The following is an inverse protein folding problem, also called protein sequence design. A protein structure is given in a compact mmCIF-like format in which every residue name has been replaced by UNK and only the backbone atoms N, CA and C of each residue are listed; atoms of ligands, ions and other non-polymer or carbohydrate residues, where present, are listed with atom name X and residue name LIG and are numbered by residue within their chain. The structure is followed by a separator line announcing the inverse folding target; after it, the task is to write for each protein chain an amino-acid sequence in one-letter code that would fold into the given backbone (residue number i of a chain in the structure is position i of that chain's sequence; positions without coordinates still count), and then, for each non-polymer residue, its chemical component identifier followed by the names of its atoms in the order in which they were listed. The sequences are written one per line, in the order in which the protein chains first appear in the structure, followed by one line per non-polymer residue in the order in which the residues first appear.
data_IF_742368818882
#
_entry.id   IF_742368818882
#
_cell.length_a   1.000
_cell.length_b   1.000
_cell.length_c   1.000
_cell.angle_alpha   90.00
_cell.angle_beta   90.00
_cell.angle_gamma   90.00
#
_symmetry.space_group_name_H-M   'P 1'
#
loop_
_entity.id
_entity.type
_entity.pdbx_description
1 polymer ?
#
# COMPACT_ATOMS: atom_id res chain seq x y z
N UNK A 1 -14.73 -9.51 -3.06
CA UNK A 1 -14.09 -8.85 -3.31
C UNK A 1 -13.14 -8.52 -2.49
N UNK A 2 -11.51 -8.47 -2.54
CA UNK A 2 -10.51 -8.28 -1.82
C UNK A 2 -9.54 -7.35 -2.17
N UNK A 3 -9.72 -6.01 -1.16
CA UNK A 3 -9.13 -4.44 -1.55
C UNK A 3 -8.12 -4.47 -0.34
N UNK A 4 -6.63 -4.47 -1.21
CA UNK A 4 -5.53 -3.90 -0.36
C UNK A 4 -5.41 -2.51 -0.23
N UNK A 5 -5.72 -2.06 0.68
CA UNK A 5 -5.42 -0.90 1.02
C UNK A 5 -4.18 -0.49 1.80
N UNK A 6 -3.21 0.56 1.14
CA UNK A 6 -1.99 1.31 1.34
C UNK A 6 -1.94 2.70 1.72
N UNK A 7 -1.24 2.86 2.95
CA UNK A 7 -1.25 3.78 3.31
C UNK A 7 0.74 4.40 3.72
N UNK A 8 1.13 4.28 2.40
CA UNK A 8 2.86 5.05 2.29
C UNK A 8 3.12 6.51 3.31
N UNK A 9 3.97 6.13 4.37
CA UNK A 9 4.55 7.40 4.86
C UNK A 9 6.16 7.43 4.43
N UNK A 10 7.44 8.67 4.86
CA UNK A 10 8.09 7.73 4.24
C UNK A 10 9.23 7.33 4.50
N UNK A 11 9.35 6.65 5.34
CA UNK A 11 9.86 5.51 5.99
C UNK A 11 8.98 4.26 6.56
N UNK A 12 7.67 4.19 5.86
CA UNK A 12 6.84 3.24 6.68
C UNK A 12 5.32 2.60 5.72
N UNK A 13 5.25 1.55 5.57
CA UNK A 13 3.84 1.58 4.80
C UNK A 13 2.89 0.62 5.55
N UNK A 14 1.64 1.21 5.93
CA UNK A 14 1.00 0.27 6.51
C UNK A 14 -0.01 0.10 5.45
N UNK A 15 -1.07 -1.45 6.07
CA UNK A 15 -1.41 -2.09 4.85
C UNK A 15 -3.25 -2.78 5.56
N UNK A 16 -3.76 -3.01 4.99
CA UNK A 16 -4.80 -4.00 5.50
C UNK A 16 -5.66 -4.38 3.99
N UNK A 17 -6.07 -5.97 4.76
CA UNK A 17 -6.50 -5.84 3.37
C UNK A 17 -8.18 -6.92 3.62
N UNK A 18 -8.39 -6.15 3.31
CA UNK A 18 -10.65 -6.32 3.13
C UNK A 18 -10.49 -6.82 2.37
N UNK A 19 -11.93 -7.73 2.69
CA UNK A 19 -12.96 -8.38 2.06
C UNK A 19 -14.40 -7.65 2.47
N UNK A 20 -14.63 -7.13 1.41
CA UNK A 20 -15.74 -6.32 1.12
C UNK A 20 -17.21 -6.47 1.34
N UNK A 21 -17.58 -7.86 1.02
CA UNK A 21 -18.72 -8.50 0.91
C UNK A 21 -18.99 -8.52 2.78
N UNK A 22 -18.38 -9.56 3.02
CA UNK A 22 -18.03 -9.70 4.61
C UNK A 22 -17.85 -8.55 5.60
N UNK A 23 -17.59 -7.79 4.82
CA UNK A 23 -16.81 -6.60 5.85
C UNK A 23 -15.50 -6.99 6.87
N UNK A 24 -15.02 -7.78 6.35
CA UNK A 24 -13.84 -8.43 6.89
C UNK A 24 -12.77 -7.93 6.90
N UNK A 25 -11.31 -7.83 7.84
CA UNK A 25 -10.21 -7.32 7.50
C UNK A 25 -9.31 -8.77 7.46
N UNK A 26 -8.96 -9.24 6.80
CA UNK A 26 -7.99 -10.60 6.45
C UNK A 26 -6.90 -10.16 6.93
N UNK A 27 -6.47 -9.61 6.86
CA UNK A 27 -4.62 -9.17 7.30
C UNK A 27 -4.49 -7.58 7.15
N UNK A 28 -3.69 -7.56 8.36
CA UNK A 28 -3.58 -6.02 8.22
C UNK A 28 -1.86 -6.13 9.03
N UNK A 29 -0.84 -4.98 8.78
CA UNK A 29 -0.12 -4.74 9.31
C UNK A 29 0.66 -3.60 8.78
N UNK A 30 2.10 -3.46 9.00
CA UNK A 30 2.89 -2.69 8.77
C UNK A 30 4.78 -2.76 8.39
N UNK A 31 4.98 -2.30 7.67
CA UNK A 31 6.73 -2.24 7.78
C UNK A 31 6.99 -0.83 8.15
N UNK A 32 8.32 -0.78 8.91
CA UNK A 32 8.53 0.50 9.57
C UNK A 32 10.22 0.42 9.05
N UNK A 33 10.89 1.67 9.53
CA UNK A 33 12.41 1.60 9.42
C UNK A 33 12.91 1.51 7.75
N UNK A 34 12.16 1.83 6.90
CA UNK A 34 12.18 1.39 5.54
C UNK A 34 13.69 2.25 4.88
N UNK A 35 14.69 1.52 4.65
CA UNK A 35 16.13 2.17 4.50
C UNK A 35 16.52 2.32 5.73
N UNK A 36 16.74 1.57 6.81
CA UNK A 36 17.59 1.98 8.19
C UNK A 36 18.09 -0.17 8.05
N UNK A 37 19.06 -0.12 8.75
CA UNK A 37 19.51 -1.34 9.17
C UNK A 37 18.57 -2.40 9.84
N UNK A 38 17.92 -1.60 10.80
CA UNK A 38 16.42 -1.92 11.48
C UNK A 38 15.57 -2.38 11.03
N UNK A 39 15.15 -2.16 9.79
CA UNK A 39 13.78 -2.49 9.40
C UNK A 39 13.33 -3.72 9.72
N UNK A 40 11.66 -3.41 9.79
CA UNK A 40 11.26 -4.42 10.03
C UNK A 40 9.57 -4.71 9.29
N UNK A 41 8.75 -6.03 10.11
CA UNK A 41 7.71 -5.82 9.53
C UNK A 41 6.83 -6.61 10.81
N UNK A 42 5.91 -5.52 10.97
CA UNK A 42 4.83 -6.31 12.21
C UNK A 42 3.49 -6.59 11.41
N UNK A 43 2.85 -7.68 11.82
CA UNK A 43 1.38 -7.73 11.44
C UNK A 43 0.74 -8.86 12.29
N UNK A 44 -0.89 -8.95 12.42
CA UNK A 44 -1.86 -9.57 12.86
C UNK A 44 -1.91 -10.98 12.05
N UNK A 45 -1.30 -11.75 13.28
CA UNK A 45 -1.88 -13.33 12.38
C UNK A 45 -3.03 -14.40 14.02
N UNK A 46 -3.79 -14.01 13.99
CA UNK A 46 -5.06 -14.94 14.79
C UNK A 46 -4.99 -13.74 15.82
N UNK A 47 -5.12 -13.93 16.88
CA UNK A 47 -4.93 -12.99 18.13
C UNK A 47 -3.37 -12.59 18.36
N UNK A 48 -2.27 -13.23 18.12
CA UNK A 48 -1.45 -12.61 17.89
C UNK A 48 -0.64 -11.18 16.96
N UNK A 49 0.58 -10.72 17.71
CA UNK A 49 1.32 -10.00 16.69
C UNK A 49 2.63 -10.40 17.03
N UNK A 50 3.08 -10.61 15.33
CA UNK A 50 3.97 -10.86 14.92
C UNK A 50 5.28 -9.94 14.11
N UNK A 51 6.29 -9.74 14.65
CA UNK A 51 7.24 -9.04 14.28
C UNK A 51 8.25 -9.21 13.54
N UNK A 52 8.67 -9.46 12.57
CA UNK A 52 10.25 -9.70 11.69
C UNK A 52 10.82 -8.84 10.96
N UNK A 53 12.29 -9.04 11.48
CA UNK A 53 13.33 -8.34 10.79
C UNK A 53 13.80 -8.51 9.26
N UNK A 54 13.59 -7.41 8.24
CA UNK A 54 13.70 -7.17 7.04
C UNK A 54 14.76 -6.49 6.82
N UNK A 55 15.60 -6.95 5.61
CA UNK A 55 16.23 -5.91 4.88
C UNK A 55 15.25 -5.41 3.84
N UNK A 56 14.81 -3.92 4.19
CA UNK A 56 14.14 -3.42 3.36
C UNK A 56 14.61 -1.41 2.81
N UNK A 57 15.26 -1.99 1.70
CA UNK A 57 15.72 -0.15 1.08
C UNK A 57 14.76 0.48 0.53
N UNK A 58 13.53 0.34 -0.12
CA UNK A 58 12.80 1.09 -0.72
C UNK A 58 11.21 0.90 -0.25
N UNK A 59 10.27 1.84 -0.93
CA UNK A 59 9.07 1.20 -0.93
C UNK A 59 8.67 0.29 -1.88
N UNK A 60 9.64 -0.18 -3.01
CA UNK A 60 8.94 -1.18 -3.77
C UNK A 60 9.34 -2.69 -3.10
N UNK A 61 10.42 -2.58 -2.42
CA UNK A 61 11.01 -3.63 -1.52
C UNK A 61 9.71 -4.10 -0.43
N UNK A 62 9.43 -2.90 0.27
CA UNK A 62 8.28 -3.10 1.40
C UNK A 62 6.95 -3.71 0.73
N UNK A 63 6.65 -3.34 0.07
CA UNK A 63 5.16 -3.89 -1.08
C UNK A 63 5.39 -4.82 -1.35
N UNK A 64 6.59 -5.56 -2.23
CA UNK A 64 6.84 -7.13 -2.40
C UNK A 64 6.67 -7.74 -0.46
N UNK A 65 7.26 -6.97 -0.21
CA UNK A 65 7.22 -7.97 1.72
C UNK A 65 6.19 -8.05 2.07
N UNK A 66 4.73 -6.95 1.51
CA UNK A 66 3.49 -6.94 2.20
C UNK A 66 2.92 -8.27 1.61
N UNK A 67 3.02 -8.16 0.02
CA UNK A 67 2.46 -9.20 -0.94
C UNK A 67 2.75 -10.87 -0.62
N UNK A 68 4.22 -10.93 -0.01
CA UNK A 68 4.51 -12.43 0.64
C UNK A 68 4.07 -12.28 1.45
N UNK A 69 4.18 -11.61 2.63
CA UNK A 69 3.69 -12.09 3.86
C UNK A 69 1.62 -12.45 3.50
N UNK A 70 1.10 -11.82 2.69
CA UNK A 70 -0.12 -11.68 2.23
C UNK A 70 -0.24 -13.28 1.62
N UNK A 71 0.53 -14.18 0.90
CA UNK A 71 0.66 -15.16 -0.02
C UNK A 71 1.71 -16.22 0.69
N UNK A 72 2.31 -15.88 2.06
CA UNK A 72 2.85 -17.38 2.41
C UNK A 72 1.98 -18.00 3.43
N UNK A 73 3.04 -19.48 3.25
CA UNK A 73 2.09 -20.84 3.45
C UNK A 73 1.46 -20.43 4.66
N UNK A 74 2.36 -19.76 6.21
CA UNK A 74 2.43 -19.98 7.08
C UNK A 74 1.42 -18.72 7.50
N UNK A 75 1.82 -17.44 7.46
CA UNK A 75 0.70 -16.62 7.32
C UNK A 75 -0.22 -15.32 6.85
N UNK A 76 -0.84 -16.08 5.55
CA UNK A 76 -0.83 -15.56 3.99
C UNK A 76 -2.31 -16.15 4.52
N UNK A 77 -3.17 -15.52 3.81
CA UNK A 77 -5.08 -15.17 3.62
C UNK A 77 -5.52 -15.61 2.47
N UNK A 78 -4.16 -15.38 1.38
CA UNK A 78 -4.81 -15.31 0.44
C UNK A 78 -3.62 -16.41 -0.41
N UNK A 79 -4.04 -16.93 -1.48
CA UNK A 79 -3.00 -17.99 -2.66
C UNK A 79 -2.09 -17.59 -3.25
N UNK A 80 -2.60 -16.41 -4.16
CA UNK A 80 -2.19 -15.73 -5.33
C UNK A 80 -2.67 -14.34 -5.57
N UNK A 81 -1.63 -13.46 -5.63
CA UNK A 81 -1.76 -12.14 -6.06
C UNK A 81 -3.09 -11.90 -6.65
N UNK A 82 -3.61 -12.85 -7.39
CA UNK A 82 -4.49 -12.57 -8.48
C UNK A 82 -6.02 -12.41 -7.76
N UNK A 83 -5.72 -12.72 -6.38
CA UNK A 83 -7.11 -12.49 -5.79
C UNK A 83 -7.39 -11.27 -4.86
N UNK A 84 -6.64 -10.58 -5.14
CA UNK A 84 -6.44 -8.99 -4.99
C UNK A 84 -6.81 -8.41 -5.91
N UNK A 85 -8.31 -8.01 -6.02
CA UNK A 85 -9.43 -7.29 -6.95
C UNK A 85 -8.75 -5.76 -7.14
N UNK A 86 -8.36 -5.03 -6.09
CA UNK A 86 -8.42 -3.68 -5.82
C UNK A 86 -7.31 -3.08 -5.29
N UNK A 87 -6.39 -2.21 -5.43
CA UNK A 87 -5.16 -1.39 -4.56
C UNK A 87 -6.08 -0.09 -4.05
N UNK A 88 -6.41 0.33 -2.75
CA UNK A 88 -6.66 1.81 -2.14
C UNK A 88 -5.29 2.04 -2.13
N UNK A 89 -4.91 3.52 -2.29
CA UNK A 89 -3.94 4.29 -1.38
C UNK A 89 -4.59 5.40 -1.49
N UNK A 90 -3.79 6.13 -0.03
CA UNK A 90 -4.44 6.82 0.98
C UNK A 90 -2.85 7.90 0.14
N UNK A 91 -4.15 9.16 -0.65
CA UNK A 91 -3.08 10.52 -1.23
C UNK A 91 -3.55 12.02 -0.48
N UNK A 92 -2.59 12.43 0.01
CA UNK A 92 -2.45 13.68 0.81
C UNK A 92 -3.00 14.87 -0.15
N UNK A 93 -2.79 15.49 -1.19
CA UNK A 93 -3.36 16.02 -1.96
C UNK A 93 -3.22 15.55 -3.56
N UNK A 94 -4.71 15.73 -3.94
CA UNK A 94 -4.94 15.48 -5.85
C UNK A 94 -5.16 16.95 -6.16
N UNK A 95 -4.70 18.09 -5.59
CA UNK A 95 -5.39 19.31 -5.87
C UNK A 95 -7.25 19.67 -5.58
N UNK A 96 -7.37 20.47 -6.24
CA UNK A 96 -8.91 21.02 -5.82
C UNK A 96 -9.61 19.93 -6.73
N UNK A 97 -9.54 19.74 -7.86
CA UNK A 97 -9.49 18.60 -8.88
C UNK A 97 -10.09 17.27 -7.98
N UNK A 98 -9.40 16.55 -7.45
CA UNK A 98 -8.96 15.44 -6.04
C UNK A 98 -9.54 15.45 -5.32
N UNK A 99 -10.80 15.20 -4.49
CA UNK A 99 -11.25 15.63 -3.11
C UNK A 99 -11.88 14.69 -2.64
N UNK A 100 -12.16 12.93 -3.19
CA UNK A 100 -12.86 12.28 -3.75
C UNK A 100 -11.89 10.82 -3.45
N UNK A 101 -12.55 10.38 -3.53
CA UNK A 101 -11.77 8.30 -4.45
C UNK A 101 -11.94 8.43 -5.84
N UNK A 102 -10.96 8.40 -6.72
CA UNK A 102 -11.01 8.44 -7.72
C UNK A 102 -9.83 7.39 -8.26
N UNK A 103 -9.89 7.14 -9.77
CA UNK A 103 -9.42 5.21 -10.14
C UNK A 103 -7.98 6.34 -10.87
N UNK A 104 -7.03 5.43 -10.33
CA UNK A 104 -5.58 5.80 -10.98
C UNK A 104 -5.21 5.51 -12.40
N UNK A 105 -5.28 6.48 -13.30
CA UNK A 105 -4.61 6.66 -14.56
C UNK A 105 -4.12 7.81 -14.77
N UNK A 106 -2.91 8.01 -16.05
CA UNK A 106 -2.16 9.08 -16.33
C UNK A 106 -2.72 10.49 -15.96
N UNK A 107 -3.95 10.71 -15.79
CA UNK A 107 -4.29 12.12 -15.63
C UNK A 107 -4.26 12.52 -14.25
N UNK A 108 -4.30 11.31 -13.71
CA UNK A 108 -4.37 11.66 -11.68
C UNK A 108 -2.74 11.36 -11.18
N UNK A 109 -2.07 10.98 -12.04
CA UNK A 109 -0.80 10.85 -11.78
C UNK A 109 0.19 12.16 -11.92
N UNK A 110 -0.60 12.95 -13.08
CA UNK A 110 -0.10 14.13 -13.45
C UNK A 110 -0.32 15.38 -12.45
N UNK A 111 -1.54 15.00 -12.02
CA UNK A 111 -1.95 16.11 -10.95
C UNK A 111 -1.75 15.95 -9.52
N UNK A 112 -1.48 14.76 -9.10
CA UNK A 112 -0.61 14.12 -7.44
C UNK A 112 0.86 15.01 -8.31
N UNK A 113 1.57 14.67 -9.34
CA UNK A 113 3.18 15.32 -9.23
C UNK A 113 2.40 16.70 -9.15
N UNK A 114 1.51 17.55 -9.60
CA UNK A 114 1.75 19.29 -9.44
C UNK A 114 1.43 19.56 -8.01
N UNK A 115 0.97 18.85 -7.51
CA UNK A 115 0.95 19.06 -6.09
C UNK A 115 2.00 19.03 -5.25
N UNK A 116 3.15 18.41 -5.79
CA UNK A 116 4.45 17.99 -5.12
C UNK A 116 5.01 19.46 -4.13
N UNK A 117 4.78 20.74 -5.01
CA UNK A 117 5.18 21.77 -4.12
C UNK A 117 4.18 22.09 -2.71
N UNK A 118 3.18 21.32 -2.85
CA UNK A 118 2.21 22.05 -1.99
C UNK A 118 2.30 20.79 -0.77
N UNK A 119 2.62 19.55 -0.83
CA UNK A 119 2.49 18.28 0.18
C UNK A 119 4.24 17.91 -0.26
N UNK A 120 5.11 18.26 -0.36
CA UNK A 120 6.06 17.60 -0.86
C UNK A 120 7.00 16.61 0.20
N UNK A 121 6.99 16.23 0.88
CA UNK A 121 7.19 15.36 1.65
C UNK A 121 5.49 14.07 1.47
N UNK A 122 4.57 14.31 1.13
CA UNK A 122 3.70 13.21 1.42
C UNK A 122 3.06 12.67 -0.07
N UNK A 123 3.22 13.44 -1.17
CA UNK A 123 2.72 12.98 -2.75
C UNK A 123 3.60 12.42 -3.33
N UNK A 124 5.01 12.31 -3.84
CA UNK A 124 6.20 12.04 -3.80
C UNK A 124 6.23 10.36 -2.67
N UNK A 125 6.04 10.30 -1.88
CA UNK A 125 5.83 8.64 -0.96
C UNK A 125 4.67 8.19 -1.53
N UNK A 126 3.56 8.87 -1.54
CA UNK A 126 2.01 8.39 -1.97
C UNK A 126 2.60 7.51 -4.02
N UNK A 127 3.09 8.49 -4.42
CA UNK A 127 3.52 8.25 -5.79
C UNK A 127 4.61 6.74 -5.81
N UNK A 128 5.43 7.00 -4.90
CA UNK A 128 6.15 5.58 -4.95
C UNK A 128 5.61 4.03 -4.22
N UNK A 129 4.44 4.54 -3.69
CA UNK A 129 3.33 3.09 -3.43
C UNK A 129 2.78 2.79 -4.50
N UNK A 130 2.06 4.06 -5.10
CA UNK A 130 1.36 3.67 -6.95
C UNK A 130 2.12 2.65 -7.67
N UNK A 131 3.82 3.24 -7.51
CA UNK A 131 4.83 2.85 -8.80
C UNK A 131 4.85 1.80 -8.30
N UNK A 132 4.96 1.49 -7.01
CA UNK A 132 5.43 0.48 -6.81
C UNK A 132 4.63 -1.33 -7.37
N UNK A 133 2.96 -0.96 -6.85
CA UNK A 133 1.94 -1.68 -7.48
C UNK A 133 1.83 -1.88 -8.59
N UNK A 134 2.36 -0.78 -9.47
CA UNK A 134 2.36 -0.59 -10.92
C UNK A 134 3.28 -1.76 -11.60
N UNK A 135 4.25 -1.83 -10.79
CA UNK A 135 5.26 -2.74 -11.41
C UNK A 135 4.99 -4.36 -10.70
N UNK A 136 4.56 -4.44 -9.96
CA UNK A 136 3.96 -6.21 -9.06
C UNK A 136 3.18 -6.39 -9.21
N UNK A 137 2.41 -5.49 -9.20
CA UNK A 137 0.42 -6.11 -9.69
C UNK A 137 0.00 -4.73 -11.02
N UNK A 138 0.74 -5.03 -12.39
CA UNK A 138 0.03 -3.85 -13.35
C UNK A 138 -0.89 -4.17 -13.93
N UNK A 139 -1.60 -5.31 -13.93
CA UNK A 139 -3.14 -5.20 -14.09
C UNK A 139 -4.08 -5.11 -13.13
N UNK A 140 -3.92 -4.64 -11.85
CA UNK A 140 -5.00 -4.34 -10.81
C UNK A 140 -5.81 -3.26 -10.56
N UNK A 141 -6.40 -2.84 -10.76
CA UNK A 141 -7.15 -1.60 -10.42
C UNK A 141 -6.35 -1.03 -9.09
N UNK A 142 -6.06 0.86 -9.25
CA UNK A 142 -5.60 1.73 -8.51
C UNK A 142 -7.29 2.39 -7.98
N UNK A 143 -7.14 3.01 -7.34
CA UNK A 143 -8.14 4.10 -6.42
C UNK A 143 -7.08 4.93 -5.36
N UNK A 144 -7.15 6.51 -6.11
CA UNK A 144 -6.58 7.00 -4.90
C UNK A 144 -7.95 7.71 -3.70
N UNK A 145 -7.45 7.48 -2.62
CA UNK A 145 -8.39 8.52 -1.77
C UNK A 145 -7.91 9.65 -1.11
N UNK A 146 -8.30 10.75 -1.55
CA UNK A 146 -7.50 12.39 -1.54
C UNK A 146 -8.20 13.45 -0.20
N UNK A 147 -6.95 13.09 0.59
CA UNK A 147 -8.08 13.65 1.89
C UNK A 147 -7.94 15.71 1.63
#
# INVERSE_FOLDING_TARGET
MNILVLNCGSSSVKYKLIEIKANKVLAEGGIEKIGLPDAFIKFKFGNEKIQQDLDINDHVGAIKSILDNLTSKEYGCIKDFKEIDAVGHRVVHGGEKFNKSVLINDEVIAKIKECYGIAPLHNPVNMAGIDAINEVLPEVPQVGVFD
#
